data_IF_688820883436
#
_entry.id   IF_688820883436
#
_cell.length_a   1.000
_cell.length_b   1.000
_cell.length_c   1.000
_cell.angle_alpha   90.00
_cell.angle_beta   90.00
_cell.angle_gamma   90.00
#
_symmetry.space_group_name_H-M   'P 1'
#
loop_
_entity.id
_entity.type
_entity.pdbx_description
1 polymer ?
#
# COMPACT_ATOMS: atom_id res chain seq x y z
N UNK A 1 8.58 5.37 -6.27
CA UNK A 1 9.54 5.43 -5.77
C UNK A 1 10.81 6.76 -6.66
N UNK A 2 10.98 8.10 -6.14
CA UNK A 2 11.41 8.70 -6.58
C UNK A 2 13.29 8.92 -6.66
N UNK A 3 13.80 7.65 -6.79
CA UNK A 3 15.01 7.54 -6.71
C UNK A 3 15.36 7.20 -7.97
N UNK A 4 16.69 7.02 -8.65
CA UNK A 4 17.34 6.77 -9.84
C UNK A 4 16.58 5.50 -10.86
N UNK A 5 16.18 4.74 -9.56
CA UNK A 5 16.08 3.29 -10.43
C UNK A 5 14.02 3.33 -10.36
N UNK A 6 13.83 4.40 -9.66
CA UNK A 6 12.41 3.90 -9.62
C UNK A 6 11.16 4.30 -11.20
N UNK A 7 10.24 3.43 -11.41
CA UNK A 7 9.22 3.43 -12.43
C UNK A 7 9.75 5.00 -13.33
N UNK A 8 9.33 5.84 -12.59
CA UNK A 8 8.94 7.29 -13.05
C UNK A 8 10.54 7.79 -13.63
N UNK A 9 11.69 7.62 -12.90
CA UNK A 9 13.22 8.10 -13.04
C UNK A 9 14.28 7.41 -13.70
N UNK A 10 14.21 6.56 -13.74
CA UNK A 10 15.02 5.13 -14.02
C UNK A 10 15.17 4.87 -15.19
N UNK A 11 14.08 5.98 -16.18
CA UNK A 11 14.41 5.92 -17.88
C UNK A 11 13.69 4.43 -18.19
N UNK A 12 13.30 4.74 -19.63
CA UNK A 12 13.04 3.93 -19.93
C UNK A 12 12.96 1.54 -19.92
N UNK A 13 14.25 1.83 -20.03
CA UNK A 13 15.02 0.53 -19.73
C UNK A 13 14.68 -0.19 -18.40
N UNK A 14 14.99 0.86 -17.38
CA UNK A 14 13.93 0.30 -16.28
C UNK A 14 12.74 -0.12 -15.80
N UNK A 15 12.04 0.94 -16.59
CA UNK A 15 10.69 1.14 -16.69
C UNK A 15 10.17 -0.19 -17.62
N UNK A 16 10.91 -0.62 -18.02
CA UNK A 16 10.25 -2.20 -18.68
C UNK A 16 10.49 -3.01 -17.90
N UNK A 17 11.93 -2.91 -17.16
CA UNK A 17 12.37 -4.13 -16.15
C UNK A 17 11.57 -4.16 -14.75
N UNK A 18 10.59 -3.08 -14.76
CA UNK A 18 10.17 -2.77 -13.45
C UNK A 18 8.55 -3.49 -14.11
N UNK A 19 8.15 -3.45 -14.75
CA UNK A 19 6.86 -3.96 -15.78
C UNK A 19 7.07 -5.54 -15.92
N UNK A 20 8.35 -6.19 -16.35
CA UNK A 20 8.48 -7.75 -16.45
C UNK A 20 8.29 -8.03 -14.75
N UNK A 21 8.49 -7.28 -13.97
CA UNK A 21 8.89 -7.95 -12.24
C UNK A 21 7.29 -8.41 -11.44
N UNK A 22 6.80 -6.76 -12.24
CA UNK A 22 5.22 -7.06 -12.04
C UNK A 22 4.58 -7.98 -12.66
N UNK A 23 4.96 -8.18 -13.69
CA UNK A 23 3.84 -9.19 -14.71
C UNK A 23 4.39 -10.48 -13.60
N UNK A 24 5.75 -10.96 -13.66
CA UNK A 24 6.38 -11.76 -13.36
C UNK A 24 5.69 -12.55 -12.15
N UNK A 25 5.49 -10.89 -11.07
CA UNK A 25 5.02 -11.40 -9.78
C UNK A 25 3.33 -11.72 -9.69
N UNK A 26 2.43 -11.18 -10.05
CA UNK A 26 0.88 -11.48 -10.52
C UNK A 26 0.95 -13.09 -10.80
N UNK A 27 1.42 -13.37 -11.84
CA UNK A 27 1.53 -14.72 -12.65
C UNK A 27 2.27 -15.68 -11.59
N UNK A 28 2.95 -15.47 -10.83
CA UNK A 28 3.06 -16.33 -9.82
C UNK A 28 2.19 -16.58 -8.32
N UNK A 29 1.91 -15.38 -8.34
CA UNK A 29 0.73 -15.34 -7.12
C UNK A 29 -0.64 -16.10 -8.08
N UNK A 30 -0.95 -15.28 -8.75
CA UNK A 30 -2.39 -16.44 -9.29
C UNK A 30 -1.65 -17.57 -9.96
N UNK A 31 -0.81 -18.53 -10.35
CA UNK A 31 -0.28 -19.82 -10.40
C UNK A 31 0.10 -20.59 -8.83
N UNK A 32 0.01 -19.62 -7.61
CA UNK A 32 -0.12 -20.33 -6.16
C UNK A 32 -1.28 -19.89 -5.71
N UNK A 33 -2.18 -19.87 -5.98
CA UNK A 33 -3.34 -19.48 -5.53
C UNK A 33 -3.37 -18.41 -4.59
N UNK A 34 -2.59 -17.69 -4.47
CA UNK A 34 -2.26 -15.72 -3.69
C UNK A 34 -2.99 -15.05 -4.13
N UNK A 35 -3.15 -13.98 -3.78
CA UNK A 35 -3.79 -12.43 -3.98
C UNK A 35 -2.40 -11.90 -4.59
N UNK A 36 -2.39 -10.89 -5.37
CA UNK A 36 -1.31 -9.90 -6.01
C UNK A 36 -1.82 -8.58 -5.78
N UNK A 37 -1.14 -8.19 -4.74
CA UNK A 37 -1.36 -6.33 -4.71
C UNK A 37 -0.09 -5.47 -5.74
N UNK A 38 -1.18 -4.96 -6.66
CA UNK A 38 -0.10 -3.85 -7.40
C UNK A 38 -0.10 -2.65 -6.80
N UNK A 39 1.23 -2.46 -6.40
CA UNK A 39 1.27 -1.25 -5.42
C UNK A 39 1.85 0.15 -6.67
N UNK A 40 1.22 1.93 -6.11
CA UNK A 40 2.35 2.75 -7.27
C UNK A 40 2.85 3.28 -5.57
N UNK A 41 3.89 3.08 -5.67
CA UNK A 41 5.02 3.04 -4.37
C UNK A 41 5.23 4.43 -4.07
N UNK A 42 4.26 5.47 -3.91
CA UNK A 42 4.49 6.47 -3.22
C UNK A 42 5.47 6.38 -2.02
N UNK A 43 6.16 7.46 -1.63
CA UNK A 43 6.70 7.81 -0.64
C UNK A 43 7.11 9.14 -0.01
N UNK A 44 6.60 9.50 0.78
CA UNK A 44 6.66 11.11 1.32
C UNK A 44 6.41 11.99 0.42
N UNK A 45 5.51 12.21 -0.60
CA UNK A 45 5.41 13.11 -1.85
C UNK A 45 3.89 13.45 -1.72
N UNK A 46 3.70 14.50 -1.92
CA UNK A 46 1.61 14.52 -2.31
C UNK A 46 1.69 13.74 -3.61
N UNK A 47 0.61 12.72 -3.84
CA UNK A 47 0.41 11.76 -4.86
C UNK A 47 0.06 12.75 -6.30
N UNK A 48 -0.64 13.63 -5.73
CA UNK A 48 -1.11 14.59 -6.89
C UNK A 48 -0.07 15.46 -8.01
N UNK A 49 1.23 14.99 -7.37
CA UNK A 49 2.34 15.64 -8.40
C UNK A 49 2.24 14.57 -9.52
N UNK A 50 2.24 13.27 -9.45
CA UNK A 50 2.14 12.37 -10.71
C UNK A 50 1.12 11.72 -10.97
N UNK A 51 -0.09 12.21 -10.64
CA UNK A 51 -1.17 12.03 -11.01
C UNK A 51 -1.87 11.14 -12.19
N UNK A 52 -0.88 12.41 -13.27
CA UNK A 52 -1.35 11.59 -14.65
C UNK A 52 -0.61 10.51 -15.06
N UNK A 53 0.71 10.17 -14.30
CA UNK A 53 1.28 8.88 -14.15
C UNK A 53 0.68 7.80 -13.69
N UNK A 54 0.02 8.18 -12.70
CA UNK A 54 -0.70 7.11 -11.55
C UNK A 54 -1.62 6.24 -12.77
N UNK A 55 -2.40 7.49 -13.22
CA UNK A 55 -3.32 6.75 -14.29
C UNK A 55 -2.87 6.27 -15.26
N UNK A 56 -2.17 6.91 -15.86
CA UNK A 56 -1.28 5.85 -16.88
C UNK A 56 -1.19 4.13 -16.75
N UNK A 57 -0.49 4.43 -15.83
CA UNK A 57 0.00 3.15 -15.06
C UNK A 57 -1.09 2.19 -14.21
N UNK A 58 -1.93 2.20 -13.92
CA UNK A 58 -3.22 1.89 -13.55
C UNK A 58 -4.65 1.54 -14.79
N UNK A 59 -4.19 2.12 -15.85
CA UNK A 59 -5.15 2.00 -16.98
C UNK A 59 -4.55 0.98 -17.74
N UNK A 60 -2.44 0.64 -17.69
CA UNK A 60 -1.85 -0.38 -18.27
C UNK A 60 -2.51 -1.91 -17.54
N UNK A 61 -2.84 -1.75 -15.99
CA UNK A 61 -2.52 -3.04 -15.44
C UNK A 61 -4.23 -3.48 -15.09
N UNK A 62 -5.02 -2.29 -15.13
CA UNK A 62 -6.15 -2.64 -14.79
C UNK A 62 -6.85 -2.85 -16.38
N UNK A 63 -6.28 -2.69 -17.15
CA UNK A 63 -6.24 -3.27 -18.65
C UNK A 63 -5.89 -4.98 -18.21
N UNK A 64 -4.38 -5.13 -18.42
CA UNK A 64 -4.02 -6.73 -17.96
C UNK A 64 -4.93 -7.42 -17.60
N UNK A 65 -5.51 -6.82 -15.98
CA UNK A 65 -5.66 -7.86 -14.96
C UNK A 65 -6.92 -7.66 -15.08
N UNK A 66 -8.07 -7.29 -15.28
CA UNK A 66 -9.12 -6.97 -15.33
C UNK A 66 -10.23 -8.38 -15.34
N UNK A 67 -9.42 -9.49 -15.46
CA UNK A 67 -10.03 -10.58 -15.84
C UNK A 67 -9.54 -11.54 -14.81
N UNK A 68 -9.17 -11.08 -13.96
CA UNK A 68 -8.11 -11.60 -12.67
C UNK A 68 -8.73 -11.61 -11.14
N UNK A 69 -9.59 -12.54 -10.75
CA UNK A 69 -10.33 -12.09 -9.21
C UNK A 69 -9.00 -12.64 -8.23
N UNK A 70 -7.64 -12.23 -8.27
CA UNK A 70 -6.99 -12.47 -7.29
C UNK A 70 -5.69 -11.37 -7.44
N UNK A 71 -6.00 -10.22 -8.27
CA UNK A 71 -5.45 -9.19 -8.43
C UNK A 71 -6.30 -7.32 -7.75
N UNK A 72 -5.35 -6.96 -6.74
CA UNK A 72 -5.65 -6.09 -6.13
C UNK A 72 -5.09 -4.54 -6.78
N UNK A 73 -5.19 -3.56 -6.32
CA UNK A 73 -4.29 -2.30 -6.38
C UNK A 73 -4.53 -1.31 -4.90
N UNK A 74 -3.45 -0.94 -5.02
CA UNK A 74 -2.75 -0.11 -4.16
C UNK A 74 -2.27 1.11 -4.78
N UNK A 75 -3.16 2.37 -4.96
CA UNK A 75 -2.99 3.26 -5.72
C UNK A 75 -2.29 4.28 -5.08
N UNK A 76 -1.28 4.54 -3.87
CA UNK A 76 -0.70 5.27 -3.10
C UNK A 76 -0.31 4.79 -1.74
N UNK A 77 1.17 4.32 -1.20
CA UNK A 77 1.67 3.44 -1.02
C UNK A 77 1.42 4.65 0.40
N UNK A 78 2.72 5.34 0.56
CA UNK A 78 2.53 6.37 1.64
C UNK A 78 2.68 7.73 1.41
N UNK A 79 1.80 8.66 1.42
CA UNK A 79 1.36 9.64 0.70
C UNK A 79 1.83 10.79 2.32
N UNK A 80 2.54 12.13 1.72
CA UNK A 80 2.82 13.07 2.55
C UNK A 80 2.32 14.30 2.36
N UNK A 81 2.57 15.59 2.94
CA UNK A 81 2.26 16.93 2.31
C UNK A 81 0.85 17.24 1.67
N UNK A 82 -0.33 16.70 2.38
CA UNK A 82 -1.32 16.45 2.07
C UNK A 82 -2.23 16.41 2.88
N UNK A 83 -3.31 16.42 3.12
CA UNK A 83 -4.08 15.86 4.16
C UNK A 83 -4.94 15.05 3.20
N UNK A 84 -6.53 14.48 3.78
CA UNK A 84 -7.37 13.43 3.41
C UNK A 84 -8.13 14.37 2.26
N UNK A 85 -8.55 15.13 2.96
CA UNK A 85 -9.63 16.17 2.65
C UNK A 85 -9.49 17.13 3.23
N UNK A 86 -9.71 18.28 1.86
CA UNK A 86 -9.51 19.81 2.16
C UNK A 86 -10.20 20.82 1.27
N UNK A 87 -10.80 20.15 0.44
CA UNK A 87 -11.20 20.52 -0.46
C UNK A 87 -10.94 21.68 -1.95
N UNK A 88 -9.19 21.68 -1.39
CA UNK A 88 -8.74 22.25 -2.42
C UNK A 88 -8.54 21.50 -3.84
N UNK A 89 -9.21 20.44 -3.94
CA UNK A 89 -8.62 20.11 -5.45
C UNK A 89 -6.95 19.27 -5.08
N UNK A 90 -6.48 18.99 -3.94
CA UNK A 90 -5.01 18.41 -4.25
C UNK A 90 -4.92 17.49 -3.19
N UNK A 91 -6.20 17.15 -2.39
CA UNK A 91 -6.05 16.42 -1.39
C UNK A 91 -5.90 14.57 -1.65
N UNK A 92 -5.58 14.23 -0.83
CA UNK A 92 -6.03 12.65 -1.00
C UNK A 92 -6.97 12.21 -1.51
N UNK A 93 -8.33 12.59 -0.99
CA UNK A 93 -9.32 12.63 -1.64
C UNK A 93 -9.43 12.33 -3.09
N UNK A 94 -9.10 13.61 -3.44
CA UNK A 94 -8.71 14.36 -4.93
C UNK A 94 -8.48 13.09 -5.56
N UNK A 95 -6.99 12.80 -5.75
CA UNK A 95 -6.45 11.58 -6.16
C UNK A 95 -7.06 10.70 -6.50
N UNK A 96 -7.30 10.27 -5.17
CA UNK A 96 -7.76 8.56 -4.98
C UNK A 96 -9.19 8.82 -6.26
N UNK A 97 -10.10 9.57 -6.04
CA UNK A 97 -11.35 9.64 -6.84
C UNK A 97 -11.06 9.59 -8.31
N UNK A 98 -9.84 9.91 -8.72
CA UNK A 98 -9.60 10.46 -10.22
C UNK A 98 -9.14 9.25 -10.31
N UNK A 99 -7.96 8.55 -9.92
CA UNK A 99 -7.10 6.84 -10.21
C UNK A 99 -8.49 6.00 -9.71
N UNK A 100 -8.99 6.15 -8.54
CA UNK A 100 -10.33 4.75 -8.70
C UNK A 100 -11.37 5.01 -10.34
N UNK A 101 -11.49 6.73 -10.64
CA UNK A 101 -12.79 6.34 -11.08
C UNK A 101 -11.66 5.50 -12.77
N UNK A 102 -10.42 5.59 -13.07
CA UNK A 102 -9.34 5.29 -13.97
C UNK A 102 -9.29 3.78 -13.97
N UNK A 103 -9.66 3.18 -12.97
CA UNK A 103 -9.25 1.90 -12.56
C UNK A 103 -10.73 1.12 -12.62
N UNK A 104 -12.11 1.67 -12.23
CA UNK A 104 -13.47 1.43 -12.67
C UNK A 104 -14.23 1.55 -13.75
N UNK A 105 -13.80 2.64 -14.98
CA UNK A 105 -14.01 2.50 -16.26
C UNK A 105 -12.91 0.97 -16.77
N UNK A 106 -12.46 0.10 -16.70
CA UNK A 106 -11.89 -0.49 -16.91
C UNK A 106 -11.96 -1.52 -15.93
N UNK A 107 -12.12 -2.10 -14.71
CA UNK A 107 -12.61 -2.98 -13.75
C UNK A 107 -13.32 -2.53 -13.09
N UNK A 108 -15.03 -3.00 -13.10
CA UNK A 108 -15.94 -2.12 -12.33
C UNK A 108 -15.70 -2.84 -11.07
N UNK A 109 -14.93 -4.31 -10.32
CA UNK A 109 -15.39 -5.08 -9.28
C UNK A 109 -14.22 -5.19 -8.88
N UNK A 110 -12.80 -4.38 -9.28
CA UNK A 110 -11.47 -4.98 -9.14
C UNK A 110 -11.93 -3.91 -7.15
N UNK A 111 -11.14 -4.58 -6.82
CA UNK A 111 -10.62 -4.32 -5.24
C UNK A 111 -9.40 -3.29 -5.12
N UNK A 112 -9.77 -2.20 -4.69
CA UNK A 112 -9.00 -0.64 -4.78
C UNK A 112 -8.47 -0.09 -3.41
N UNK A 113 -7.23 -0.39 -2.89
CA UNK A 113 -6.74 0.36 -1.89
C UNK A 113 -5.92 1.84 -1.53
N UNK A 114 -6.56 2.72 -0.65
CA UNK A 114 -6.12 4.13 -1.06
C UNK A 114 -5.67 4.41 0.03
N UNK A 115 -4.25 4.99 0.07
CA UNK A 115 -3.41 5.42 0.70
C UNK A 115 -4.01 6.32 1.63
N UNK A 116 -3.82 6.75 2.94
CA UNK A 116 -4.18 7.86 3.61
C UNK A 116 -2.95 8.24 4.05
N UNK A 117 -3.00 9.88 4.62
CA UNK A 117 -2.23 11.07 4.73
C UNK A 117 -1.20 10.43 6.16
N UNK A 118 0.11 10.95 6.43
CA UNK A 118 1.03 10.75 7.19
C UNK A 118 1.53 9.60 7.45
N UNK A 119 2.26 8.88 5.83
CA UNK A 119 2.86 7.69 5.63
C UNK A 119 1.62 6.68 5.94
N UNK A 120 0.47 6.88 5.51
CA UNK A 120 -0.33 6.15 6.07
C UNK A 120 -1.08 5.65 7.32
N UNK A 121 -0.92 6.96 8.16
CA UNK A 121 -0.92 6.75 9.55
C UNK A 121 -2.54 7.22 10.22
N UNK A 122 -3.20 7.67 9.21
CA UNK A 122 -4.41 9.15 9.40
C UNK A 122 -5.68 7.92 8.57
N UNK A 123 -5.50 6.76 8.93
CA UNK A 123 -7.29 6.24 8.74
C UNK A 123 -8.42 6.49 9.41
N UNK A 124 -8.41 7.43 10.26
CA UNK A 124 -9.02 7.71 10.85
C UNK A 124 -10.07 8.68 10.43
N UNK A 125 -8.91 9.96 9.76
CA UNK A 125 -9.82 11.09 9.10
C UNK A 125 -10.31 10.57 7.90
N UNK A 126 -10.45 9.26 7.01
CA UNK A 126 -11.67 8.95 6.40
C UNK A 126 -12.54 9.02 6.33
N UNK A 127 -13.37 8.25 7.55
CA UNK A 127 -14.57 8.92 7.68
C UNK A 127 -15.66 9.98 7.71
N UNK A 128 -14.71 11.33 7.90
CA UNK A 128 -15.11 12.17 7.21
C UNK A 128 -15.86 12.43 6.04
N UNK A 129 -15.02 11.76 5.24
CA UNK A 129 -15.14 12.01 3.56
C UNK A 129 -14.62 10.40 3.00
N UNK A 130 -15.44 9.29 3.12
CA UNK A 130 -14.96 7.79 2.49
C UNK A 130 -15.42 8.22 1.10
N UNK A 131 -14.91 7.35 0.27
CA UNK A 131 -15.02 7.14 -0.94
C UNK A 131 -16.19 6.47 -1.35
N UNK A 132 -17.48 6.01 -0.52
CA UNK A 132 -18.33 5.33 -0.68
C UNK A 132 -19.28 6.09 -0.66
N UNK A 133 -18.92 7.56 -0.50
CA UNK A 133 -19.87 8.62 -0.89
C UNK A 133 -20.09 9.15 -2.54
N UNK A 134 -18.89 8.87 -3.25
CA UNK A 134 -19.19 8.77 -4.44
C UNK A 134 -19.69 7.70 -5.02
N UNK A 135 -20.43 7.09 -4.60
CA UNK A 135 -21.17 5.50 -4.63
C UNK A 135 -19.81 4.06 -5.31
N UNK A 136 -18.88 4.17 -4.54
CA UNK A 136 -17.99 3.36 -4.95
C UNK A 136 -17.76 2.32 -4.15
N UNK A 137 -17.93 1.29 -4.76
CA UNK A 137 -17.60 -0.16 -3.72
C UNK A 137 -16.05 -0.87 -3.75
N UNK A 138 -16.20 -1.74 -3.07
CA UNK A 138 -14.64 -2.51 -3.23
C UNK A 138 -13.23 -1.13 -2.90
N UNK A 139 -13.73 -0.56 -1.83
CA UNK A 139 -12.59 0.52 -1.83
C UNK A 139 -12.07 0.01 -0.34
N UNK A 140 -11.03 -0.37 -0.05
CA UNK A 140 -10.17 -0.12 1.68
C UNK A 140 -9.85 0.90 1.32
N UNK A 141 -9.00 0.99 2.87
CA UNK A 141 -7.67 2.11 3.31
C UNK A 141 -6.25 1.75 3.59
N UNK A 142 -5.06 1.89 3.11
CA UNK A 142 -4.13 1.30 3.50
C UNK A 142 -3.89 1.82 5.18
N UNK A 143 -3.42 1.22 5.70
CA UNK A 143 -2.76 1.11 7.04
C UNK A 143 -1.34 0.68 7.16
N UNK A 144 -0.09 1.52 8.08
CA UNK A 144 1.23 1.09 7.84
C UNK A 144 1.56 1.47 9.21
N UNK A 145 1.99 0.89 9.80
CA UNK A 145 2.95 0.58 10.88
C UNK A 145 4.05 -0.03 11.59
N UNK A 146 5.05 0.38 12.13
CA UNK A 146 6.45 -0.23 12.57
C UNK A 146 6.20 0.05 13.99
N UNK A 147 6.63 -1.25 14.65
CA UNK A 147 6.09 -1.73 16.54
C UNK A 147 6.80 -1.46 16.97
N UNK A 148 7.99 -0.82 17.03
CA UNK A 148 9.09 -0.63 17.49
C UNK A 148 8.76 1.11 17.82
N UNK A 149 8.31 1.75 16.40
CA UNK A 149 7.81 3.66 16.75
C UNK A 149 6.39 3.61 17.04
N UNK A 150 5.67 2.71 16.68
CA UNK A 150 4.26 3.35 16.49
C UNK A 150 3.46 2.60 17.63
N UNK A 151 2.65 3.23 18.52
CA UNK A 151 2.48 2.75 19.80
C UNK A 151 0.96 2.80 19.83
N UNK A 152 0.27 3.21 20.85
CA UNK A 152 -1.20 3.11 21.67
C UNK A 152 -1.73 3.93 20.72
N UNK A 153 -0.98 5.58 20.59
CA UNK A 153 -1.96 6.12 20.13
C UNK A 153 -2.45 5.89 18.25
N UNK A 154 -1.82 5.25 17.64
CA UNK A 154 -1.81 4.82 16.45
C UNK A 154 -2.90 3.48 16.15
N UNK A 155 -2.92 2.42 17.36
CA UNK A 155 -3.50 1.91 17.56
C UNK A 155 -5.05 2.37 17.74
N UNK A 156 -5.54 3.16 18.70
CA UNK A 156 -6.47 4.17 18.69
C UNK A 156 -7.16 4.82 17.39
N UNK A 157 -6.04 4.80 16.63
CA UNK A 157 -6.84 5.25 14.91
C UNK A 157 -7.20 4.38 14.99
N UNK A 158 -6.73 3.25 14.31
CA UNK A 158 -7.23 1.80 14.01
C UNK A 158 -8.64 1.47 14.54
N UNK A 159 -9.12 1.40 15.82
CA UNK A 159 -10.19 1.47 16.50
C UNK A 159 -11.31 2.24 15.91
N UNK A 160 -10.77 3.19 16.48
CA UNK A 160 -11.68 5.03 15.79
C UNK A 160 -12.02 4.66 14.49
N UNK A 161 -11.32 4.58 13.65
CA UNK A 161 -11.86 3.76 11.80
C UNK A 161 -12.71 2.80 12.21
N UNK A 162 -12.20 1.70 12.53
CA UNK A 162 -12.91 0.62 12.25
C UNK A 162 -14.56 0.66 12.69
N UNK A 163 -14.66 1.11 14.07
CA UNK A 163 -15.87 1.64 14.89
C UNK A 163 -16.56 2.39 13.68
N UNK A 164 -16.20 3.21 13.09
CA UNK A 164 -16.79 4.43 11.97
C UNK A 164 -17.31 3.77 10.72
N UNK A 165 -16.67 2.25 11.05
CA UNK A 165 -17.18 1.47 9.22
C UNK A 165 -15.85 1.29 8.20
N UNK A 166 -14.89 1.76 8.52
CA UNK A 166 -13.51 2.49 7.48
C UNK A 166 -13.06 1.29 7.06
N UNK A 167 -13.50 0.20 6.04
CA UNK A 167 -12.63 -1.12 5.74
C UNK A 167 -10.73 -0.47 5.39
N UNK A 168 -10.08 -1.39 6.42
CA UNK A 168 -8.55 -1.19 6.67
C UNK A 168 -7.77 -2.65 5.99
N UNK A 169 -7.07 -2.35 5.76
CA UNK A 169 -5.90 -3.21 4.99
C UNK A 169 -4.68 -2.49 5.57
N UNK A 170 -3.55 -3.14 6.06
CA UNK A 170 -2.49 -3.09 6.84
C UNK A 170 -1.70 -3.47 5.66
N UNK A 171 -1.36 -2.72 4.54
CA UNK A 171 -0.30 -3.21 3.42
C UNK A 171 0.86 -3.14 3.88
N UNK A 172 1.26 -2.64 4.90
CA UNK A 172 3.18 -2.28 5.51
C UNK A 172 2.88 -2.72 6.57
N UNK A 173 3.91 -3.48 7.23
CA UNK A 173 4.13 -3.18 9.12
C UNK A 173 4.94 -4.09 8.90
N UNK A 174 6.46 -3.32 9.83
CA UNK A 174 7.65 -4.07 10.76
C UNK A 174 7.62 -4.33 12.02
N UNK A 175 8.22 -4.93 12.78
CA UNK A 175 8.45 -5.42 14.03
C UNK A 175 9.34 -4.30 14.42
N UNK A 176 10.09 -3.47 13.43
CA UNK A 176 11.52 -2.33 13.70
C UNK A 176 11.13 -0.89 14.05
N UNK A 177 12.19 -0.13 14.22
CA UNK A 177 11.73 1.00 13.64
C UNK A 177 11.00 1.02 12.54
N UNK A 178 10.44 2.67 12.39
CA UNK A 178 9.91 3.27 11.24
C UNK A 178 10.97 3.37 10.40
N UNK A 179 12.34 3.54 10.16
CA UNK A 179 12.97 3.99 9.08
C UNK A 179 13.91 2.53 8.99
N UNK A 180 13.12 1.30 8.86
CA UNK A 180 13.69 0.02 8.78
C UNK A 180 14.33 -0.40 9.29
N UNK A 181 15.33 0.27 10.69
CA UNK A 181 16.58 -0.31 10.39
C UNK A 181 16.77 -0.28 12.20
N UNK A 182 16.21 0.41 12.72
CA UNK A 182 16.41 0.06 14.37
C UNK A 182 16.32 -0.96 15.51
N UNK A 183 15.44 -0.73 16.81
CA UNK A 183 15.49 -1.59 17.38
C UNK A 183 14.38 -2.36 17.03
N UNK A 184 14.29 -3.71 17.65
CA UNK A 184 12.60 -4.57 17.52
C UNK A 184 11.61 -3.77 18.67
N UNK A 185 10.59 -4.64 18.58
CA UNK A 185 9.80 -4.36 19.45
C UNK A 185 8.29 -5.90 19.72
N UNK A 186 9.14 -6.75 19.79
CA UNK A 186 8.06 -8.10 19.70
C UNK A 186 6.90 -7.66 20.06
N UNK A 187 6.97 -7.02 21.93
CA UNK A 187 5.77 -7.43 22.46
C UNK A 187 5.13 -6.22 22.34
N UNK A 188 4.99 -5.41 21.70
CA UNK A 188 4.21 -4.43 20.87
C UNK A 188 3.82 -4.95 19.36
N UNK A 189 4.55 -5.72 19.12
CA UNK A 189 4.22 -6.57 17.72
C UNK A 189 3.18 -7.41 17.78
N UNK A 190 2.92 -8.33 18.78
CA UNK A 190 1.99 -9.01 19.49
C UNK A 190 1.21 -8.16 19.92
N UNK A 191 0.55 -7.22 20.23
CA UNK A 191 0.00 -6.41 20.58
C UNK A 191 -0.51 -5.64 18.88
N UNK A 192 0.11 -5.27 18.29
CA UNK A 192 -0.77 -4.61 16.97
C UNK A 192 -1.48 -6.41 15.96
N UNK A 193 -0.83 -7.85 15.83
CA UNK A 193 -1.28 -8.32 15.83
C UNK A 193 -2.41 -9.00 16.21
N UNK A 194 -2.48 -8.91 17.85
CA UNK A 194 -3.82 -8.96 18.31
C UNK A 194 -4.91 -8.34 18.52
N UNK A 195 -4.95 -6.74 18.09
CA UNK A 195 -5.63 -5.80 17.50
C UNK A 195 -6.30 -6.03 16.21
N UNK A 196 -4.93 -6.37 15.12
CA UNK A 196 -5.57 -6.51 13.82
C UNK A 196 -6.50 -8.14 13.25
N UNK A 197 -6.31 -9.10 14.36
CA UNK A 197 -7.15 -10.38 14.60
C UNK A 197 -8.20 -9.59 15.20
N UNK A 198 -8.58 -9.37 15.97
CA UNK A 198 -9.95 -8.38 16.36
C UNK A 198 -10.68 -8.07 16.10
N UNK A 199 -10.17 -7.30 15.14
CA UNK A 199 -10.68 -6.16 14.43
C UNK A 199 -10.76 -7.33 12.81
N UNK A 200 -10.54 -8.09 12.81
CA UNK A 200 -10.36 -9.07 11.20
C UNK A 200 -10.12 -8.33 10.43
N UNK A 201 -9.00 -7.49 10.55
CA UNK A 201 -8.40 -6.86 9.65
C UNK A 201 -6.50 -7.78 9.19
N UNK A 202 -6.77 -7.84 7.66
CA UNK A 202 -5.84 -7.94 6.55
C UNK A 202 -4.48 -7.59 6.92
N UNK A 203 -3.37 -7.82 6.88
CA UNK A 203 -2.09 -7.29 6.79
C UNK A 203 -1.28 -8.13 5.78
N UNK A 204 0.01 -7.27 5.84
CA UNK A 204 1.20 -8.33 4.51
C UNK A 204 2.75 -7.40 5.20
N UNK A 205 3.67 -7.90 5.74
CA UNK A 205 4.60 -7.75 6.09
C UNK A 205 5.75 -7.35 5.35
N UNK A 206 6.18 -5.70 5.88
CA UNK A 206 7.27 -5.58 5.21
C UNK A 206 8.92 -6.53 5.59
N UNK A 207 9.83 -6.36 4.98
CA UNK A 207 9.63 -6.54 3.54
C UNK A 207 10.22 -8.52 3.50
N UNK A 208 9.48 -9.19 2.26
CA UNK A 208 10.49 -10.07 1.84
C UNK A 208 11.29 -10.37 0.67
N UNK A 209 12.59 -9.81 1.22
CA UNK A 209 13.73 -9.67 0.61
C UNK A 209 14.95 -9.53 1.49
N UNK A 210 16.09 -9.85 0.75
CA UNK A 210 17.06 -9.47 1.41
C UNK A 210 17.97 -8.15 1.58
N UNK A 211 17.31 -7.22 1.58
CA UNK A 211 17.78 -6.01 1.83
C UNK A 211 18.56 -5.39 3.06
N UNK A 212 19.62 -4.92 3.17
CA UNK A 212 20.43 -4.85 4.41
C UNK A 212 19.69 -3.99 4.93
N UNK A 213 18.76 -4.08 5.75
CA UNK A 213 17.85 -3.95 6.92
C UNK A 213 17.37 -4.66 7.83
N UNK A 214 16.88 -3.84 8.99
CA UNK A 214 16.49 -5.24 10.25
C UNK A 214 14.92 -4.85 9.54
N UNK A 215 14.21 -4.66 8.77
CA UNK A 215 13.44 -4.78 8.27
C UNK A 215 12.95 -6.14 7.29
N UNK A 216 14.28 -6.25 6.84
CA UNK A 216 14.19 -7.01 5.61
C UNK A 216 13.88 -8.72 6.14
N UNK A 217 13.39 -9.71 5.64
CA UNK A 217 12.63 -11.05 5.98
C UNK A 217 14.30 -11.95 6.43
N UNK A 218 14.93 -11.75 4.93
CA UNK A 218 16.02 -12.54 4.91
C UNK A 218 17.22 -11.52 4.44
N UNK A 219 18.81 -12.56 5.90
CA UNK A 219 19.97 -11.76 5.84
C UNK A 219 20.06 -11.39 4.39
N UNK A 220 20.98 -10.57 4.32
CA UNK A 220 21.68 -9.66 3.28
C UNK A 220 23.00 -10.67 2.67
N UNK A 221 22.94 -11.94 3.00
CA UNK A 221 23.97 -12.77 2.35
C UNK A 221 23.01 -13.70 1.70
N UNK A 222 21.56 -14.25 1.74
CA UNK A 222 20.80 -14.96 1.28
C UNK A 222 20.92 -15.09 -0.13
N UNK A 223 21.22 -15.76 -0.72
CA UNK A 223 20.87 -16.22 -2.16
C UNK A 223 19.61 -17.14 -2.61
N UNK A 224 19.11 -16.92 -3.97
CA UNK A 224 18.13 -17.73 -4.37
C UNK A 224 18.77 -19.39 -4.30
N UNK A 225 19.85 -18.90 -4.90
CA UNK A 225 20.29 -20.44 -5.26
C UNK A 225 20.32 -21.47 -4.45
N UNK A 226 20.50 -21.31 -2.62
CA UNK A 226 21.09 -22.09 -1.85
C UNK A 226 20.34 -22.87 -0.54
N UNK A 227 18.96 -21.61 -0.93
CA UNK A 227 18.04 -21.77 0.50
C UNK A 227 18.29 -21.65 1.99
N UNK A 228 19.21 -20.78 1.91
CA UNK A 228 20.11 -20.11 3.10
C UNK A 228 19.18 -19.00 3.76
N UNK A 229 18.15 -19.63 4.20
CA UNK A 229 16.91 -18.64 4.82
C UNK A 229 17.68 -18.21 5.92
#
# INVERSE_FOLDING_TARGET
DGGSVGYLTGGDSTKQQLDTLIQNGVDYATKLGMYALVDWHVHAYNPNEYLKEAKIFFTKYATMYKDHDNVLYEICNEPTGTNWYSGNGKDLYTYCSEVIKTIRDIDPDAIIICGTNTWSQDVDQVAAKPMKDLGYKNIMYTFHFYSATHKENLMEKVRLATKDGTPIFVTEFGICSADGNGSYDAENADRWIALLDELNISFACWSYSNCNEKSAYFKSSCSNAGGDW
#
